data_IF_924667249283
#
_entry.id   IF_924667249283
#
_cell.length_a   1.000
_cell.length_b   1.000
_cell.length_c   1.000
_cell.angle_alpha   90.00
_cell.angle_beta   90.00
_cell.angle_gamma   90.00
#
_symmetry.space_group_name_H-M   'P 1'
#
loop_
_entity.id
_entity.type
_entity.pdbx_description
1 polymer ?
#
# COMPACT_ATOMS: atom_id res chain seq x y z
N UNK A 1 -32.17 4.46 -11.77
CA UNK A 1 -30.99 4.44 -11.98
C UNK A 1 -30.06 3.28 -11.54
N UNK A 2 -29.52 2.54 -11.54
CA UNK A 2 -29.40 0.59 -11.43
C UNK A 2 -27.99 1.04 -10.08
N UNK A 3 -28.05 0.50 -8.95
CA UNK A 3 -26.77 0.45 -7.99
C UNK A 3 -26.27 -0.27 -8.79
N UNK A 4 -25.02 0.22 -9.04
CA UNK A 4 -23.77 -0.19 -9.54
C UNK A 4 -22.45 -0.87 -9.12
N UNK A 5 -22.76 -1.02 -7.88
CA UNK A 5 -21.55 -0.93 -6.45
C UNK A 5 -21.46 -2.03 -5.30
N UNK A 6 -22.59 -3.05 -5.19
CA UNK A 6 -22.45 -4.28 -4.34
C UNK A 6 -22.11 -5.34 -5.41
N UNK A 7 -21.45 -6.45 -4.98
CA UNK A 7 -21.30 -6.70 -5.09
C UNK A 7 -22.53 -8.22 -4.19
N UNK A 8 -23.23 -8.61 -3.63
CA UNK A 8 -24.13 -9.50 -3.11
C UNK A 8 -22.91 -10.23 -2.24
N UNK A 9 -23.58 -10.47 -0.86
CA UNK A 9 -22.86 -11.22 -0.07
C UNK A 9 -23.43 -12.95 -0.51
N UNK A 10 -24.55 -12.85 -0.75
CA UNK A 10 -25.44 -14.43 -0.41
C UNK A 10 -24.55 -15.68 -1.93
N UNK A 11 -25.14 -14.65 -2.82
CA UNK A 11 -24.03 -15.80 -4.30
C UNK A 11 -22.79 -16.36 -3.49
N UNK A 12 -22.12 -15.33 -2.62
CA UNK A 12 -20.81 -16.26 -2.46
C UNK A 12 -21.02 -17.51 -1.59
N UNK A 13 -22.23 -17.68 -0.73
CA UNK A 13 -22.66 -18.76 0.19
C UNK A 13 -23.33 -19.54 -0.59
N UNK A 14 -24.32 -19.02 -1.47
CA UNK A 14 -25.03 -19.56 -1.89
C UNK A 14 -24.88 -20.98 -2.94
N UNK A 15 -23.96 -20.48 -3.96
CA UNK A 15 -23.16 -21.13 -4.79
C UNK A 15 -22.27 -22.57 -4.05
N UNK A 16 -21.27 -21.69 -2.47
CA UNK A 16 -21.21 -22.91 -1.59
C UNK A 16 -21.52 -24.07 -1.46
N UNK A 17 -20.81 -25.28 -1.81
CA UNK A 17 -20.79 -27.00 -1.09
C UNK A 17 -20.24 -27.02 0.21
N UNK A 18 -18.64 -26.17 0.18
CA UNK A 18 -18.15 -26.45 1.47
C UNK A 18 -18.03 -25.17 1.93
N UNK A 19 -17.78 -24.35 3.26
CA UNK A 19 -16.80 -23.51 4.07
C UNK A 19 -15.51 -23.64 4.00
N UNK A 20 -15.15 -23.39 3.49
CA UNK A 20 -13.32 -23.22 3.32
C UNK A 20 -12.35 -22.36 4.32
N UNK A 21 -11.23 -22.49 4.92
CA UNK A 21 -10.67 -21.16 5.25
C UNK A 21 -11.07 -20.07 4.72
N UNK A 22 -10.48 -19.74 3.58
CA UNK A 22 -9.88 -18.89 1.82
C UNK A 22 -11.34 -18.34 2.36
N UNK A 23 -12.68 -18.98 2.37
CA UNK A 23 -14.16 -18.03 2.04
C UNK A 23 -14.31 -16.95 3.07
N UNK A 24 -13.73 -17.75 4.41
CA UNK A 24 -13.44 -16.15 5.42
C UNK A 24 -12.96 -14.73 5.18
N UNK A 25 -12.17 -14.89 4.52
CA UNK A 25 -10.90 -13.95 3.48
C UNK A 25 -12.14 -13.61 2.83
N UNK A 26 -12.71 -14.21 1.73
CA UNK A 26 -13.45 -13.73 0.71
C UNK A 26 -14.62 -13.03 1.64
N UNK A 27 -14.99 -13.81 2.18
CA UNK A 27 -16.37 -12.62 2.76
C UNK A 27 -16.19 -11.47 3.98
N UNK A 28 -14.78 -11.49 4.04
CA UNK A 28 -14.54 -9.96 4.89
C UNK A 28 -14.37 -9.12 3.73
N UNK A 29 -13.50 -9.63 3.20
CA UNK A 29 -13.21 -8.88 2.12
C UNK A 29 -14.20 -8.12 1.18
N UNK A 30 -15.16 -8.78 0.62
CA UNK A 30 -16.46 -8.68 -0.28
C UNK A 30 -17.45 -7.77 0.58
N UNK A 31 -17.69 -7.87 1.92
CA UNK A 31 -18.15 -7.16 3.03
C UNK A 31 -17.66 -5.76 2.77
N UNK A 32 -16.55 -5.52 2.72
CA UNK A 32 -16.04 -3.82 2.80
C UNK A 32 -15.65 -3.45 1.70
N UNK A 33 -16.20 -4.23 0.44
CA UNK A 33 -16.10 -3.60 -1.23
C UNK A 33 -16.70 -1.76 -0.95
N UNK A 34 -17.05 -1.75 -0.27
CA UNK A 34 -17.67 0.02 -0.04
C UNK A 34 -16.91 0.75 0.80
N UNK A 35 -15.55 0.60 0.80
CA UNK A 35 -15.49 0.95 1.90
C UNK A 35 -13.55 0.97 1.71
N UNK A 36 -13.38 1.65 0.30
CA UNK A 36 -11.55 1.22 0.09
C UNK A 36 -10.65 1.02 0.24
N UNK A 37 -10.11 2.10 1.51
CA UNK A 37 -9.30 1.97 2.06
C UNK A 37 -8.95 0.81 3.17
N UNK A 38 -9.92 0.49 3.77
CA UNK A 38 -10.31 -1.10 4.72
C UNK A 38 -9.87 -2.13 3.67
N UNK A 39 -10.29 -2.40 2.53
CA UNK A 39 -10.29 -3.35 1.61
C UNK A 39 -9.06 -3.34 0.99
N UNK A 40 -8.19 -2.21 0.91
CA UNK A 40 -6.77 -1.70 0.73
C UNK A 40 -6.00 -2.76 1.84
N UNK A 41 -6.14 -2.44 2.82
CA UNK A 41 -5.68 -2.17 4.07
C UNK A 41 -5.39 -4.19 4.39
N UNK A 42 -6.64 -4.72 3.91
CA UNK A 42 -7.29 -6.29 4.13
C UNK A 42 -6.23 -6.86 3.35
N UNK A 43 -6.31 -6.18 1.95
CA UNK A 43 -5.61 -7.00 0.94
C UNK A 43 -3.83 -6.83 0.96
N UNK A 44 -3.35 -6.30 1.74
CA UNK A 44 -2.18 -6.69 2.36
C UNK A 44 -2.16 -7.99 3.25
N UNK A 45 -3.04 -7.80 3.75
CA UNK A 45 -2.78 -9.40 4.99
C UNK A 45 -3.66 -10.76 4.57
N UNK A 46 -4.53 -10.55 3.74
CA UNK A 46 -5.26 -11.45 3.31
C UNK A 46 -4.63 -12.17 2.74
N UNK A 47 -4.81 -13.90 2.07
CA UNK A 47 -4.39 -14.49 1.03
C UNK A 47 -4.37 -14.11 -0.26
N UNK A 48 -3.74 -13.94 -0.97
CA UNK A 48 -3.81 -13.29 -2.56
C UNK A 48 -4.85 -14.30 -3.39
N UNK A 49 -5.20 -15.43 -3.05
CA UNK A 49 -6.34 -16.37 -4.08
C UNK A 49 -7.38 -15.33 -3.32
N UNK A 50 -7.79 -15.41 -2.25
CA UNK A 50 -9.10 -14.55 -1.99
C UNK A 50 -9.14 -13.22 -2.54
N UNK A 51 -7.89 -12.46 -2.41
CA UNK A 51 -7.90 -10.79 -3.18
C UNK A 51 -8.21 -10.94 -4.63
N UNK A 52 -7.76 -12.20 -5.27
CA UNK A 52 -7.99 -12.31 -6.48
C UNK A 52 -9.32 -12.64 -7.14
N UNK A 53 -9.90 -13.38 -6.48
CA UNK A 53 -11.06 -13.82 -6.64
C UNK A 53 -12.40 -12.61 -6.38
N UNK A 54 -12.15 -11.80 -5.66
CA UNK A 54 -12.89 -10.57 -5.33
C UNK A 54 -12.55 -9.11 -6.12
N UNK A 55 -11.00 -9.04 -6.56
CA UNK A 55 -10.51 -7.81 -7.26
C UNK A 55 -11.00 -7.86 -8.59
N UNK A 56 -11.71 -7.85 -9.17
CA UNK A 56 -11.73 -8.31 -10.89
C UNK A 56 -11.58 -6.88 -11.67
N UNK A 57 -12.26 -5.68 -10.76
CA UNK A 57 -12.43 -4.54 -11.75
C UNK A 57 -11.39 -3.39 -12.01
N UNK A 58 -10.67 -3.21 -13.00
CA UNK A 58 -9.92 -1.86 -13.05
C UNK A 58 -10.60 -0.89 -13.34
N UNK A 59 -10.38 0.18 -12.55
CA UNK A 59 -11.07 1.61 -13.25
C UNK A 59 -10.27 2.53 -14.01
N UNK A 60 -10.14 3.36 -14.89
CA UNK A 60 -9.28 4.14 -15.39
C UNK A 60 -8.84 4.87 -14.09
N UNK A 61 -9.70 5.39 -13.15
CA UNK A 61 -8.82 6.40 -12.44
C UNK A 61 -7.75 5.39 -11.59
N UNK A 62 -7.97 4.17 -11.54
CA UNK A 62 -6.70 3.06 -10.55
C UNK A 62 -5.86 2.85 -11.40
N UNK A 63 -6.12 2.82 -12.58
CA UNK A 63 -4.99 2.17 -13.88
C UNK A 63 -4.30 3.96 -13.75
N UNK A 64 -4.66 5.09 -14.04
CA UNK A 64 -4.17 6.55 -13.95
C UNK A 64 -3.01 6.37 -12.78
N UNK A 65 -3.56 6.32 -11.27
CA UNK A 65 -2.92 5.98 -10.41
C UNK A 65 -1.49 5.07 -10.36
N UNK A 66 -1.79 3.72 -10.51
CA UNK A 66 -1.14 2.57 -10.49
C UNK A 66 0.36 3.53 -11.53
N UNK A 67 0.12 3.75 -12.50
CA UNK A 67 0.72 4.49 -13.85
C UNK A 67 1.46 5.80 -12.98
N UNK A 68 1.11 6.60 -12.13
CA UNK A 68 1.87 7.68 -11.43
C UNK A 68 2.98 7.32 -10.39
N UNK A 69 2.52 6.21 -9.61
CA UNK A 69 3.32 5.47 -8.27
C UNK A 69 4.61 4.54 -9.34
N UNK A 70 4.00 3.94 -10.90
CA UNK A 70 5.26 3.59 -11.03
C UNK A 70 6.30 4.70 -12.03
N UNK A 71 5.75 5.42 -12.44
CA UNK A 71 6.45 6.50 -13.11
C UNK A 71 7.26 6.87 -11.78
N UNK A 72 6.16 7.70 -10.26
CA UNK A 72 7.34 8.50 -9.66
C UNK A 72 8.78 7.13 -9.17
N UNK A 73 8.65 6.27 -9.42
CA UNK A 73 9.87 5.41 -9.07
C UNK A 73 10.23 5.15 -9.86
N UNK A 74 10.16 4.94 -11.11
CA UNK A 74 10.88 4.53 -12.57
C UNK A 74 11.54 5.81 -13.09
N UNK A 75 11.25 7.19 -13.05
CA UNK A 75 11.15 8.60 -13.60
C UNK A 75 12.81 8.81 -12.54
N UNK A 76 13.39 8.93 -11.66
CA UNK A 76 14.32 9.59 -11.22
C UNK A 76 15.66 8.02 -11.91
N UNK A 77 15.27 6.97 -11.86
CA UNK A 77 16.40 6.31 -12.63
C UNK A 77 16.37 6.13 -13.83
N UNK A 78 15.48 6.05 -14.83
CA UNK A 78 15.83 6.66 -15.97
C UNK A 78 16.66 7.87 -16.03
N UNK A 79 16.27 8.99 -15.28
CA UNK A 79 17.08 9.95 -15.58
C UNK A 79 18.42 9.78 -15.10
N UNK A 80 18.91 9.51 -14.20
CA UNK A 80 19.92 8.76 -13.80
C UNK A 80 21.18 8.01 -14.78
N UNK A 81 19.71 7.14 -15.31
CA UNK A 81 20.63 6.04 -16.73
C UNK A 81 20.67 6.99 -17.79
N UNK A 82 19.86 8.19 -18.12
CA UNK A 82 20.60 9.10 -19.65
C UNK A 82 21.61 9.91 -18.95
N UNK A 83 21.94 10.10 -17.46
CA UNK A 83 23.38 11.05 -17.42
C UNK A 83 24.44 10.09 -17.36
N UNK A 84 24.12 8.86 -16.62
CA UNK A 84 25.45 7.84 -16.87
C UNK A 84 25.55 7.40 -17.93
N UNK A 85 24.97 7.15 -19.09
CA UNK A 85 24.60 7.03 -20.63
C UNK A 85 25.64 8.05 -21.45
N UNK A 86 25.48 9.32 -21.09
CA UNK A 86 25.82 10.09 -21.57
C UNK A 86 27.64 10.68 -21.25
N UNK A 87 27.69 10.42 -19.99
CA UNK A 87 29.17 10.35 -19.46
C UNK A 87 29.91 9.45 -19.70
N UNK A 88 29.60 8.15 -20.71
CA UNK A 88 29.91 7.05 -20.71
C UNK A 88 30.41 7.07 -21.98
N UNK A 89 29.59 7.60 -23.34
CA UNK A 89 29.64 8.18 -24.34
C UNK A 89 30.39 9.01 -25.03
N UNK A 90 30.99 9.53 -24.41
CA UNK A 90 32.18 10.95 -24.61
C UNK A 90 31.17 12.16 -24.88
N UNK A 91 30.36 12.59 -23.80
CA UNK A 91 29.76 14.04 -23.69
C UNK A 91 29.71 15.18 -24.46
N UNK A 92 30.54 14.91 -25.71
CA UNK A 92 30.86 16.18 -26.67
C UNK A 92 29.97 16.35 -27.90
N UNK A 93 29.68 15.19 -28.03
CA UNK A 93 28.16 14.84 -29.43
C UNK A 93 26.74 15.37 -28.89
N UNK A 94 26.62 15.56 -27.95
CA UNK A 94 25.10 15.52 -27.07
C UNK A 94 25.53 16.25 -26.08
N UNK A 95 24.39 17.44 -25.84
CA UNK A 95 24.02 18.03 -24.65
C UNK A 95 23.45 17.15 -23.07
N UNK A 96 24.34 17.22 -22.33
CA UNK A 96 24.06 17.33 -20.97
C UNK A 96 22.52 17.19 -20.74
N UNK A 97 21.75 15.91 -20.51
CA UNK A 97 20.20 15.68 -20.38
C UNK A 97 20.38 15.86 -18.79
N UNK A 98 20.51 17.08 -18.50
CA UNK A 98 20.42 17.54 -16.50
C UNK A 98 18.53 17.85 -16.63
N UNK A 99 18.53 19.02 -17.63
CA UNK A 99 17.36 19.16 -17.66
C UNK A 99 16.25 18.08 -17.79
N UNK A 100 16.18 17.29 -18.54
CA UNK A 100 15.41 16.09 -18.68
C UNK A 100 15.25 15.06 -17.57
N UNK A 101 16.45 14.86 -17.17
CA UNK A 101 16.43 14.12 -15.45
C UNK A 101 15.77 15.00 -14.82
N UNK A 102 15.93 16.37 -14.71
CA UNK A 102 15.36 17.07 -13.57
C UNK A 102 13.62 17.19 -13.94
N UNK A 103 13.52 17.17 -15.06
CA UNK A 103 11.75 16.98 -15.33
C UNK A 103 11.16 15.68 -14.95
N UNK A 104 11.94 14.42 -14.79
CA UNK A 104 11.63 13.15 -14.81
C UNK A 104 11.23 13.52 -12.79
N UNK A 105 12.29 13.86 -12.33
CA UNK A 105 12.57 13.97 -10.68
C UNK A 105 11.78 14.88 -10.28
N UNK A 106 10.86 16.29 -10.95
CA UNK A 106 10.19 16.78 -10.68
C UNK A 106 8.96 16.31 -10.32
N UNK A 107 8.61 15.58 -11.37
CA UNK A 107 7.24 14.95 -11.26
C UNK A 107 7.28 14.03 -10.28
N UNK A 108 8.12 13.33 -9.97
CA UNK A 108 8.13 11.98 -9.17
C UNK A 108 7.74 12.74 -7.60
N UNK A 109 8.95 13.74 -7.29
CA UNK A 109 8.39 14.78 -6.20
C UNK A 109 7.42 15.34 -5.81
N UNK A 110 6.38 15.59 -7.25
CA UNK A 110 5.23 16.01 -6.59
C UNK A 110 4.28 15.04 -6.59
N UNK A 111 4.73 13.72 -6.69
CA UNK A 111 3.86 12.50 -6.76
C UNK A 111 4.24 12.38 -5.19
N UNK A 112 5.61 12.39 -4.74
CA UNK A 112 5.86 12.26 -3.08
C UNK A 112 5.44 13.43 -2.67
N UNK A 113 5.41 14.22 -2.27
CA UNK A 113 4.87 15.41 -1.97
C UNK A 113 3.75 15.12 -1.30
N UNK A 114 2.77 14.30 -2.68
CA UNK A 114 1.64 14.53 -2.22
C UNK A 114 1.28 13.15 -1.26
N UNK A 115 1.81 12.14 -1.31
CA UNK A 115 1.92 10.88 -0.85
C UNK A 115 2.25 11.57 0.91
N UNK A 116 3.18 12.42 1.24
CA UNK A 116 3.43 12.86 2.30
C UNK A 116 2.18 13.06 2.85
N UNK A 117 1.51 14.28 2.19
CA UNK A 117 0.32 14.80 2.58
C UNK A 117 -0.80 13.74 2.68
N UNK A 118 -0.85 12.66 2.01
CA UNK A 118 -2.27 12.39 2.27
C UNK A 118 -1.72 11.44 3.39
N UNK A 119 -0.26 10.79 3.49
CA UNK A 119 -0.36 10.18 5.00
C UNK A 119 -0.27 11.28 6.42
N UNK A 120 0.02 12.43 6.22
CA UNK A 120 -0.15 13.05 6.86
C UNK A 120 -1.78 13.32 7.46
N UNK A 121 -2.88 13.11 6.90
CA UNK A 121 -3.74 12.85 6.65
C UNK A 121 -4.38 11.74 7.01
N UNK A 122 -3.95 10.89 6.69
CA UNK A 122 -4.38 9.60 6.49
C UNK A 122 -2.99 9.08 7.10
N UNK A 123 -2.45 8.60 8.40
CA UNK A 123 -1.34 8.27 8.84
C UNK A 123 -1.36 6.60 8.58
N UNK A 124 -0.61 5.90 8.10
CA UNK A 124 -0.49 4.31 7.79
C UNK A 124 0.83 3.83 8.26
N UNK A 125 1.08 2.65 9.01
CA UNK A 125 2.35 1.73 9.05
C UNK A 125 2.45 1.59 7.64
N UNK A 126 4.01 1.23 7.11
CA UNK A 126 4.61 0.84 6.62
C UNK A 126 5.13 -0.22 7.06
N UNK A 127 6.28 -1.03 6.17
CA UNK A 127 7.21 -1.68 6.61
C UNK A 127 8.54 -1.05 6.64
N UNK A 128 9.65 -1.36 7.47
CA UNK A 128 10.90 -0.61 7.13
C UNK A 128 11.69 -1.05 5.72
N UNK A 129 11.21 -1.66 5.37
CA UNK A 129 12.17 -2.34 4.13
C UNK A 129 11.61 -1.86 3.03
N UNK A 130 9.86 -1.83 3.20
CA UNK A 130 9.65 -1.35 1.98
C UNK A 130 9.70 0.59 1.92
N UNK A 131 9.61 1.06 2.75
CA UNK A 131 10.20 2.50 2.90
C UNK A 131 12.08 2.86 2.33
N UNK A 132 12.71 1.91 2.95
CA UNK A 132 13.91 1.75 2.36
C UNK A 132 14.32 1.95 1.01
N UNK A 133 13.50 0.50 0.40
CA UNK A 133 13.67 0.61 -0.61
C UNK A 133 13.11 1.73 -1.73
N UNK A 134 11.86 2.09 -1.35
CA UNK A 134 11.66 3.34 -1.72
C UNK A 134 12.39 4.49 -1.74
N UNK A 135 13.06 4.93 -0.69
CA UNK A 135 13.83 6.01 -0.74
C UNK A 135 14.95 5.84 -0.98
N UNK A 136 16.21 4.49 -1.44
CA UNK A 136 17.04 4.45 -1.65
C UNK A 136 16.52 4.57 -3.43
N UNK A 137 15.75 4.51 -4.14
CA UNK A 137 14.98 4.11 -5.47
C UNK A 137 15.48 5.65 -5.75
N UNK A 138 15.05 6.70 -4.99
CA UNK A 138 15.23 8.48 -4.98
C UNK A 138 17.25 9.06 -4.72
N UNK A 139 17.38 8.43 -3.54
CA UNK A 139 18.18 9.04 -3.09
C UNK A 139 19.46 8.26 -4.52
N UNK A 140 19.87 6.99 -5.10
CA UNK A 140 20.55 6.86 -5.30
C UNK A 140 21.23 7.24 -6.77
N UNK A 141 19.91 7.70 -7.69
CA UNK A 141 19.72 8.23 -8.99
C UNK A 141 20.22 9.97 -8.78
N UNK A 142 19.81 10.58 -7.45
CA UNK A 142 20.00 11.79 -7.43
C UNK A 142 21.41 11.79 -6.97
N UNK A 143 22.04 11.10 -6.13
CA UNK A 143 23.37 11.10 -6.09
C UNK A 143 23.77 11.11 -7.25
N UNK A 144 24.12 9.77 -8.00
CA UNK A 144 24.39 9.62 -9.11
C UNK A 144 24.28 10.87 -9.70
N UNK A 145 23.11 11.63 -10.12
CA UNK A 145 23.19 13.13 -11.24
C UNK A 145 23.48 14.01 -10.81
N UNK A 146 23.74 13.91 -9.68
CA UNK A 146 24.09 15.56 -9.18
C UNK A 146 25.80 15.53 -8.72
N UNK A 147 26.66 14.21 -9.35
CA UNK A 147 27.56 13.87 -8.89
C UNK A 147 28.15 14.13 -10.77
N UNK A 148 27.56 13.55 -11.39
CA UNK A 148 27.68 13.77 -12.49
C UNK A 148 27.67 15.19 -13.21
N UNK A 149 26.72 15.99 -13.23
CA UNK A 149 26.48 17.56 -13.44
C UNK A 149 27.66 18.24 -12.93
N UNK A 150 28.13 18.03 -11.55
CA UNK A 150 29.64 18.68 -10.72
C UNK A 150 30.75 18.25 -11.01
N UNK A 151 30.92 17.43 -11.55
CA UNK A 151 32.16 16.59 -12.15
C UNK A 151 32.17 16.72 -14.01
N UNK A 152 31.90 15.44 -14.39
CA UNK A 152 31.73 15.43 -16.17
C UNK A 152 31.18 16.48 -16.37
N UNK A 153 30.18 17.14 -16.19
CA UNK A 153 29.28 18.13 -17.00
C UNK A 153 29.45 19.45 -16.45
N UNK A 154 30.39 19.66 -15.43
CA UNK A 154 30.72 21.06 -14.80
C UNK A 154 31.04 21.68 -15.94
N UNK A 155 31.57 21.73 -17.02
CA UNK A 155 31.68 22.92 -18.17
C UNK A 155 30.81 23.22 -19.30
N UNK A 156 29.22 22.40 -18.42
CA UNK A 156 28.36 22.63 -19.87
C UNK A 156 27.39 23.31 -18.71
N UNK A 157 27.85 23.32 -18.00
CA UNK A 157 26.61 24.34 -16.68
C UNK A 157 25.89 25.44 -16.94
N UNK A 158 24.82 25.88 -16.93
CA UNK A 158 24.53 27.21 -17.09
C UNK A 158 23.66 27.79 -16.38
N UNK A 159 23.22 29.05 -16.30
CA UNK A 159 22.63 29.78 -15.11
C UNK A 159 21.40 28.75 -15.21
N UNK A 160 20.38 28.20 -16.08
CA UNK A 160 18.78 27.66 -15.82
C UNK A 160 19.11 26.53 -15.42
N UNK A 161 20.28 25.68 -15.40
CA UNK A 161 20.88 24.19 -14.81
C UNK A 161 20.82 23.66 -13.79
N UNK A 162 20.76 25.30 -12.49
CA UNK A 162 21.24 25.74 -10.88
C UNK A 162 19.23 24.98 -10.90
N UNK A 163 18.54 25.08 -11.89
CA UNK A 163 17.11 24.81 -11.26
C UNK A 163 16.83 23.57 -11.15
N UNK A 164 17.38 22.78 -12.38
CA UNK A 164 17.70 21.17 -12.21
C UNK A 164 17.89 20.69 -10.51
N UNK A 165 19.58 21.22 -10.61
CA UNK A 165 20.60 20.53 -9.68
C UNK A 165 19.46 20.96 -8.16
N UNK A 166 18.88 21.67 -8.17
CA UNK A 166 18.02 21.96 -7.11
C UNK A 166 16.44 21.17 -6.98
N UNK A 167 16.45 21.24 -7.66
CA UNK A 167 14.90 19.85 -8.03
C UNK A 167 15.36 18.49 -7.73
N UNK A 168 16.54 18.04 -7.93
CA UNK A 168 16.66 16.71 -7.80
C UNK A 168 17.80 16.85 -6.43
N UNK A 169 18.18 17.80 -5.62
CA UNK A 169 18.50 17.93 -4.37
C UNK A 169 17.39 17.69 -3.60
N UNK A 170 15.97 18.32 -4.01
CA UNK A 170 15.39 18.73 -3.03
C UNK A 170 14.29 17.03 -2.32
N UNK A 171 14.35 16.43 -3.85
CA UNK A 171 13.54 14.95 -3.91
C UNK A 171 14.83 14.25 -3.23
N UNK A 172 16.17 14.22 -3.38
CA UNK A 172 17.14 13.17 -2.29
C UNK A 172 16.64 13.76 -1.06
N UNK A 173 16.50 15.22 -0.89
CA UNK A 173 16.38 15.01 0.73
C UNK A 173 14.98 14.99 0.88
N UNK A 174 13.88 14.90 0.49
CA UNK A 174 12.51 14.65 1.06
C UNK A 174 13.01 13.04 1.38
N UNK A 175 13.71 12.09 0.76
CA UNK A 175 13.36 10.76 0.79
C UNK A 175 14.63 9.93 2.01
N UNK A 176 15.46 11.34 2.14
CA UNK A 176 16.79 11.39 3.59
C UNK A 176 15.48 11.37 4.71
N UNK A 177 15.26 12.77 4.50
CA UNK A 177 14.06 13.12 5.67
C UNK A 177 13.31 11.80 6.00
N UNK A 178 12.35 11.08 5.03
CA UNK A 178 11.23 9.55 5.30
C UNK A 178 12.25 8.34 5.88
N UNK A 179 13.70 8.67 5.46
CA UNK A 179 14.33 7.53 6.30
C UNK A 179 14.72 7.38 7.38
N UNK A 180 15.28 8.66 7.67
CA UNK A 180 15.07 9.45 9.56
C UNK A 180 14.28 9.44 10.40
N UNK A 181 13.06 9.76 9.27
CA UNK A 181 11.80 9.94 10.82
C UNK A 181 11.51 8.30 10.82
N UNK A 182 11.68 7.27 9.89
CA UNK A 182 11.47 5.91 10.13
C UNK A 182 9.93 5.74 9.53
N UNK A 183 9.65 4.06 10.01
CA UNK A 183 8.30 3.89 9.00
C UNK A 183 7.15 4.01 9.39
N UNK A 184 7.05 5.01 10.43
CA UNK A 184 5.84 4.94 11.39
C UNK A 184 5.74 6.12 12.17
N UNK A 185 4.82 6.47 12.66
CA UNK A 185 4.62 8.19 13.56
C UNK A 185 3.49 7.51 14.61
N UNK A 186 4.75 8.48 15.73
CA UNK A 186 3.89 8.53 16.61
C UNK A 186 2.81 8.86 17.41
N UNK A 187 2.25 7.76 17.73
CA UNK A 187 0.30 7.98 17.91
C UNK A 187 -0.29 7.58 16.60
N UNK A 188 0.24 7.20 15.60
CA UNK A 188 -0.21 6.66 14.29
C UNK A 188 -0.39 4.95 14.45
N UNK A 189 -0.70 4.35 13.56
CA UNK A 189 -0.66 2.93 13.30
C UNK A 189 0.04 2.05 13.82
N UNK A 190 0.38 1.10 14.26
CA UNK A 190 1.77 0.96 14.26
C UNK A 190 2.06 -0.35 13.73
N UNK A 191 1.23 -0.95 12.64
CA UNK A 191 1.20 -2.46 12.10
C UNK A 191 0.17 -2.18 11.51
N UNK A 192 0.09 -3.46 9.96
CA UNK A 192 -0.94 -3.81 8.88
C UNK A 192 -2.51 -3.60 9.78
N UNK A 193 -2.71 -4.52 10.87
CA UNK A 193 -4.38 -4.73 11.88
C UNK A 193 -4.61 -3.25 12.21
N UNK A 194 -3.58 -2.42 12.34
CA UNK A 194 -3.88 -1.11 13.17
C UNK A 194 -3.96 0.01 12.26
N UNK A 195 -3.81 -0.66 10.69
CA UNK A 195 -4.04 0.01 9.29
C UNK A 195 -5.93 -0.05 8.96
N UNK A 196 -6.03 -1.17 9.61
CA UNK A 196 -7.40 -1.48 9.03
C UNK A 196 -7.95 -0.61 9.92
N UNK A 197 -7.56 -1.07 11.21
CA UNK A 197 -8.56 -0.26 12.24
C UNK A 197 -8.64 1.23 12.29
N UNK A 198 -7.50 1.77 11.37
CA UNK A 198 -7.87 3.30 11.16
C UNK A 198 -8.63 3.56 10.06
N UNK A 199 -8.41 2.35 8.95
CA UNK A 199 -9.67 2.61 7.81
C UNK A 199 -11.28 2.46 7.95
N UNK A 200 -10.98 1.57 9.06
CA UNK A 200 -12.79 1.85 10.07
C UNK A 200 -12.77 3.27 10.70
N UNK A 201 -11.90 3.31 11.48
CA UNK A 201 -12.66 5.04 12.00
C UNK A 201 -12.63 6.47 10.62
N UNK A 202 -11.73 5.76 9.90
CA UNK A 202 -12.17 6.96 8.79
C UNK A 202 -13.08 6.84 8.09
N UNK A 203 -14.62 5.74 8.04
CA UNK A 203 -15.20 5.22 7.25
C UNK A 203 -16.68 5.56 7.95
N UNK A 204 -17.52 6.14 6.99
CA UNK A 204 -18.64 6.45 7.89
C UNK A 204 -19.94 5.30 8.89
N UNK A 205 -19.98 5.91 10.14
CA UNK A 205 -20.69 4.71 10.99
C UNK A 205 -21.81 4.20 10.00
N UNK A 206 -22.83 5.17 9.36
CA UNK A 206 -23.79 3.80 8.52
C UNK A 206 -23.22 3.03 7.70
N UNK A 207 -21.91 3.16 7.15
CA UNK A 207 -21.33 1.89 6.04
C UNK A 207 -21.14 1.31 7.11
N UNK A 208 -20.69 1.38 8.13
CA UNK A 208 -20.21 0.13 9.24
C UNK A 208 -21.43 -0.68 9.26
N UNK A 209 -22.28 0.31 9.67
CA UNK A 209 -23.21 -0.71 10.63
C UNK A 209 -24.00 -1.34 9.31
N UNK A 210 -24.14 -0.81 8.26
CA UNK A 210 -25.06 -1.67 7.00
C UNK A 210 -23.87 -2.93 6.41
N UNK A 211 -22.14 -2.53 7.08
CA UNK A 211 -21.25 -3.48 6.82
C UNK A 211 -21.36 -5.06 7.85
N UNK A 212 -21.65 -4.69 9.18
CA UNK A 212 -21.68 -5.53 9.87
C UNK A 212 -23.11 -6.34 10.00
N UNK A 213 -24.31 -5.61 9.72
CA UNK A 213 -25.58 -6.45 9.19
C UNK A 213 -25.89 -7.35 8.48
N UNK A 214 -25.40 -6.76 6.98
CA UNK A 214 -24.44 -8.23 6.24
C UNK A 214 -23.90 -9.18 6.59
N UNK A 215 -22.81 -8.88 7.44
CA UNK A 215 -22.32 -10.05 7.73
C UNK A 215 -23.01 -10.93 8.71
N UNK A 216 -23.89 -10.21 9.43
CA UNK A 216 -24.66 -11.09 10.70
C UNK A 216 -25.71 -11.76 9.74
N UNK A 217 -26.13 -11.12 8.75
CA UNK A 217 -26.98 -11.69 7.79
C UNK A 217 -26.25 -13.18 7.17
N UNK A 218 -25.25 -12.89 6.86
CA UNK A 218 -24.24 -13.90 6.07
C UNK A 218 -24.25 -15.14 6.59
N UNK A 219 -23.79 -14.88 8.18
CA UNK A 219 -23.30 -15.99 8.71
C UNK A 219 -24.50 -16.79 9.51
N UNK A 220 -25.45 -15.90 9.46
CA UNK A 220 -27.02 -16.76 9.68
C UNK A 220 -27.38 -18.13 8.64
N UNK A 221 -27.25 -17.08 6.89
CA UNK A 221 -26.92 -17.90 5.99
C UNK A 221 -26.16 -19.05 5.99
N UNK A 222 -25.20 -18.83 6.36
CA UNK A 222 -23.94 -19.99 6.12
C UNK A 222 -24.44 -21.42 7.81
N UNK A 223 -24.96 -20.58 8.67
CA UNK A 223 -25.37 -21.78 9.74
C UNK A 223 -26.75 -22.30 9.31
N UNK A 224 -27.38 -21.51 8.71
CA UNK A 224 -28.65 -22.01 8.06
C UNK A 224 -28.65 -23.68 6.96
N UNK A 225 -27.96 -23.01 6.48
CA UNK A 225 -27.40 -23.82 4.93
C UNK A 225 -26.29 -25.47 5.90
N UNK A 226 -25.76 -25.43 7.30
CA UNK A 226 -25.10 -26.27 7.82
C UNK A 226 -23.59 -26.45 7.58
N UNK A 227 -23.25 -24.77 6.75
CA UNK A 227 -21.88 -24.92 5.95
C UNK A 227 -21.11 -24.64 7.30
N UNK A 228 -21.17 -23.75 8.54
CA UNK A 228 -20.99 -23.60 9.82
C UNK A 228 -21.79 -24.27 10.90
N UNK A 229 -20.79 -24.72 12.43
CA UNK A 229 -21.75 -24.74 12.99
C UNK A 229 -21.98 -23.70 14.39
N UNK A 230 -23.23 -24.12 15.27
CA UNK A 230 -23.22 -23.01 16.22
C UNK A 230 -21.82 -22.11 16.54
N UNK A 231 -20.75 -23.15 17.30
CA UNK A 231 -19.76 -22.10 17.73
C UNK A 231 -18.93 -21.68 16.85
N UNK A 232 -19.08 -22.10 15.46
CA UNK A 232 -17.89 -21.12 14.14
C UNK A 232 -19.05 -20.01 13.77
N UNK A 233 -20.35 -20.04 14.00
CA UNK A 233 -21.24 -18.85 13.92
C UNK A 233 -21.09 -17.64 15.15
N UNK A 234 -20.72 -18.42 16.41
CA UNK A 234 -20.89 -17.16 17.42
C UNK A 234 -19.68 -17.00 17.16
N UNK A 235 -18.37 -17.62 17.47
CA UNK A 235 -17.27 -17.22 17.08
C UNK A 235 -16.72 -15.80 15.41
N UNK A 236 -17.36 -16.25 14.63
CA UNK A 236 -17.59 -14.93 13.63
C UNK A 236 -18.66 -13.86 14.01
N UNK A 237 -19.25 -13.73 14.94
CA UNK A 237 -19.96 -13.01 15.02
C UNK A 237 -19.33 -11.85 16.32
N UNK A 238 -18.77 -13.06 16.95
CA UNK A 238 -17.56 -12.06 17.76
C UNK A 238 -16.17 -11.42 17.48
N UNK A 239 -16.28 -11.46 16.23
CA UNK A 239 -14.93 -11.72 15.25
C UNK A 239 -14.74 -9.44 15.47
N UNK A 240 -13.50 -9.33 15.84
CA UNK A 240 -13.73 -7.67 15.48
C UNK A 240 -14.18 -7.50 13.72
N UNK A 241 -14.80 -5.85 13.84
CA UNK A 241 -15.03 -5.77 12.58
C UNK A 241 -13.43 -5.56 11.63
N UNK A 242 -13.40 -6.07 10.56
CA UNK A 242 -12.21 -6.25 9.42
C UNK A 242 -11.20 -6.95 10.12
N UNK A 243 -11.58 -7.85 10.97
CA UNK A 243 -10.70 -8.91 11.91
C UNK A 243 -11.37 -10.60 11.10
N UNK A 244 -12.19 -10.63 10.63
CA UNK A 244 -13.01 -12.11 10.20
C UNK A 244 -12.43 -13.34 9.76
N UNK A 245 -11.33 -12.78 8.85
CA UNK A 245 -10.24 -13.67 8.24
C UNK A 245 -9.35 -14.34 9.49
N UNK A 246 -8.58 -13.17 10.00
CA UNK A 246 -7.96 -13.06 10.65
C UNK A 246 -8.40 -13.93 12.92
N UNK A 247 -9.68 -13.75 12.75
CA UNK A 247 -10.13 -15.19 13.32
C UNK A 247 -10.44 -16.17 13.12
N UNK A 248 -11.08 -16.21 12.25
CA UNK A 248 -11.79 -17.62 11.62
C UNK A 248 -10.55 -18.60 10.82
N UNK A 249 -9.29 -17.69 10.11
CA UNK A 249 -8.73 -18.50 9.28
C UNK A 249 -7.33 -17.93 9.26
N UNK A 250 -6.51 -17.83 10.61
CA UNK A 250 -5.02 -16.97 10.93
C UNK A 250 -4.02 -17.29 10.15
N UNK A 251 -3.89 -19.15 10.06
CA UNK A 251 -3.18 -19.60 9.07
C UNK A 251 -2.98 -19.20 7.66
N UNK A 252 -4.13 -19.03 6.98
CA UNK A 252 -3.76 -18.37 5.55
C UNK A 252 -3.27 -16.80 5.51
N UNK A 253 -3.15 -15.99 7.07
CA UNK A 253 -2.24 -14.88 6.57
C UNK A 253 -1.24 -14.35 6.23
N UNK A 254 -1.04 -13.95 5.18
CA UNK A 254 0.22 -13.46 4.56
C UNK A 254 1.47 -12.89 5.56
N UNK A 255 0.80 -11.80 6.26
CA UNK A 255 1.57 -11.17 7.37
C UNK A 255 1.27 -10.90 8.45
N UNK A 256 1.32 -11.99 9.32
CA UNK A 256 0.77 -11.91 11.03
C UNK A 256 2.06 -10.79 10.98
N UNK A 257 1.28 -9.82 12.48
CA UNK A 257 2.21 -9.16 13.13
C UNK A 257 3.35 -9.94 13.58
N UNK A 258 4.65 -9.05 13.81
CA UNK A 258 5.29 -10.08 14.83
C UNK A 258 4.89 -9.42 15.66
N UNK A 259 5.10 -9.90 16.97
CA UNK A 259 4.34 -9.55 18.43
C UNK A 259 4.90 -8.39 18.41
N UNK A 260 4.98 -7.22 19.33
CA UNK A 260 5.54 -5.58 19.55
C UNK A 260 6.50 -5.96 19.75
N UNK A 261 7.85 -5.32 19.30
CA UNK A 261 9.22 -5.64 19.95
C UNK A 261 9.47 -5.03 21.42
N UNK A 262 9.23 -5.91 21.97
CA UNK A 262 9.12 -5.88 23.46
C UNK A 262 8.02 -6.72 24.50
N UNK A 263 7.02 -7.81 23.80
CA UNK A 263 6.45 -8.53 24.02
C UNK A 263 7.33 -9.91 25.27
N UNK A 264 7.13 -10.46 25.94
CA UNK A 264 8.21 -11.08 26.73
C UNK A 264 7.67 -12.40 25.78
N UNK A 265 8.79 -13.68 26.02
CA UNK A 265 8.60 -15.27 25.34
C UNK A 265 7.25 -14.90 25.94
N UNK A 266 6.80 -15.77 24.97
CA UNK A 266 5.32 -16.60 25.15
C UNK A 266 6.56 -18.20 25.82
N UNK A 267 6.05 -18.34 27.17
CA UNK A 267 6.69 -19.25 28.04
C UNK A 267 5.42 -20.45 27.16
N UNK A 268 6.30 -21.37 26.65
CA UNK A 268 5.61 -22.84 26.42
C UNK A 268 5.34 -23.38 27.69
N UNK A 269 4.18 -23.32 28.08
CA UNK A 269 3.55 -24.27 29.05
C UNK A 269 3.99 -25.99 28.50
N UNK A 270 5.05 -26.34 28.79
CA UNK A 270 4.86 -27.56 28.46
C UNK A 270 4.02 -28.11 29.91
N UNK A 271 2.90 -29.51 29.53
CA UNK A 271 2.60 -29.53 30.53
C UNK A 271 0.66 -30.17 29.61
#
# INVERSE_FOLDING_TARGET
MGDLTHRPLAPLIEEAEEWTPLDWWKLEIRSFIVAPAVVRDLSIIAPQEAVQAEYTKITGASCLRSLSYLYAIVGPLVGAAMMIRWAWTSGDNFDLPLATAGILTALALIVGVYGQVQEHRHPRAVTAGSLRTLALLHIIPAAVSLLLAATAGRSQLTGPDVLWIVVIAADALLHVVLLVRGPVRPGGPQNEVDNIRQGLTETPQHVLDEIQDRRRSAIELLRSRDLIDAGGAARANAAPMGELGLTMAPELARHLPDAPAGAPPRHEVDG
#
